data_IF_507223649942
#
_entry.id   IF_507223649942
#
_cell.length_a   1.000
_cell.length_b   1.000
_cell.length_c   1.000
_cell.angle_alpha   90.00
_cell.angle_beta   90.00
_cell.angle_gamma   90.00
#
_symmetry.space_group_name_H-M   'P 1'
#
loop_
_entity.id
_entity.type
_entity.pdbx_description
1 polymer ?
#
# COMPACT_ATOMS: atom_id res chain seq x y z
N UNK A 1 -11.58 -14.33 12.22
CA UNK A 1 -10.96 -13.38 13.70
C UNK A 1 -9.33 -13.61 13.86
N UNK A 2 -8.64 -12.44 14.53
CA UNK A 2 -7.11 -12.38 14.16
C UNK A 2 -6.53 -12.52 15.60
N UNK A 3 -5.72 -12.72 15.72
CA UNK A 3 -5.01 -12.85 17.11
C UNK A 3 -5.39 -11.86 17.91
N UNK A 4 -5.61 -10.84 17.78
CA UNK A 4 -6.67 -9.92 18.79
C UNK A 4 -8.04 -10.36 19.07
N UNK A 5 -8.56 -11.71 19.06
CA UNK A 5 -9.76 -11.96 19.21
C UNK A 5 -11.34 -10.49 18.25
N UNK A 6 -9.88 -9.79 17.57
CA UNK A 6 -11.15 -8.59 16.79
C UNK A 6 -11.55 -9.54 15.56
N UNK A 7 -13.15 -9.17 15.27
CA UNK A 7 -13.96 -9.64 14.24
C UNK A 7 -13.12 -8.77 12.63
N UNK A 8 -12.84 -9.80 11.80
CA UNK A 8 -12.24 -8.76 10.30
C UNK A 8 -13.78 -8.62 9.74
N UNK A 9 -13.82 -7.01 9.49
CA UNK A 9 -15.24 -6.76 9.39
C UNK A 9 -14.55 -6.30 7.98
N UNK A 10 -15.88 -5.91 6.78
CA UNK A 10 -15.30 -5.34 5.50
C UNK A 10 -14.15 -5.45 4.35
N UNK A 11 -13.89 -6.79 4.48
CA UNK A 11 -12.50 -7.54 3.81
C UNK A 11 -12.75 -8.62 3.49
N UNK A 12 -12.22 -8.63 1.97
CA UNK A 12 -12.54 -10.08 1.16
C UNK A 12 -11.35 -10.89 1.91
N UNK A 13 -12.19 -12.31 2.31
CA UNK A 13 -11.86 -13.58 2.94
C UNK A 13 -10.15 -13.56 2.18
N UNK A 14 -9.33 -13.89 2.90
CA UNK A 14 -7.77 -13.88 2.91
C UNK A 14 -7.61 -15.30 1.56
N UNK A 15 -8.42 -16.38 1.66
CA UNK A 15 -8.35 -17.28 1.08
C UNK A 15 -8.65 -17.74 -0.31
N UNK A 16 -9.35 -16.11 -0.51
CA UNK A 16 -10.08 -15.91 -1.64
C UNK A 16 -8.92 -15.09 -2.25
N UNK A 17 -8.44 -14.43 -1.96
CA UNK A 17 -7.49 -13.37 -2.25
C UNK A 17 -6.13 -14.29 -2.97
N UNK A 18 -5.64 -15.16 -1.51
CA UNK A 18 -4.89 -16.25 -1.88
C UNK A 18 -5.46 -17.09 -3.42
N UNK A 19 -6.72 -17.93 -3.69
CA UNK A 19 -6.76 -18.49 -4.80
C UNK A 19 -6.74 -17.57 -5.79
N UNK A 20 -7.26 -16.57 -6.15
CA UNK A 20 -7.03 -15.79 -7.33
C UNK A 20 -5.71 -15.01 -7.63
N UNK A 21 -5.08 -15.37 -6.70
CA UNK A 21 -3.50 -14.63 -6.87
C UNK A 21 -2.82 -15.83 -7.83
N UNK A 22 -3.42 -17.40 -6.61
CA UNK A 22 -2.70 -18.64 -7.67
C UNK A 22 -3.16 -18.69 -8.87
N UNK A 23 -4.31 -18.47 -9.32
CA UNK A 23 -4.86 -18.34 -10.57
C UNK A 23 -4.45 -17.94 -11.66
N UNK A 24 -3.72 -16.85 -11.40
CA UNK A 24 -3.21 -15.62 -12.44
C UNK A 24 -2.59 -16.39 -13.44
N UNK A 25 -2.08 -16.22 -14.65
CA UNK A 25 -1.24 -16.93 -15.72
C UNK A 25 0.36 -16.95 -15.34
N UNK A 26 0.71 -18.07 -14.90
CA UNK A 26 2.54 -18.19 -14.87
C UNK A 26 3.55 -17.67 -15.97
N UNK A 27 4.63 -17.18 -15.52
CA UNK A 27 5.05 -16.99 -16.40
C UNK A 27 5.72 -18.57 -17.02
N UNK A 28 6.14 -18.33 -18.58
CA UNK A 28 6.71 -19.15 -19.45
C UNK A 28 8.28 -19.38 -19.37
N UNK A 29 9.03 -20.35 -19.61
CA UNK A 29 10.03 -20.77 -19.56
C UNK A 29 11.30 -19.79 -19.69
N UNK A 30 12.15 -19.51 -18.86
CA UNK A 30 13.23 -18.52 -19.56
C UNK A 30 13.97 -18.48 -20.71
N UNK A 31 13.97 -17.51 -21.30
CA UNK A 31 14.58 -17.79 -22.25
C UNK A 31 16.48 -16.85 -22.65
N UNK A 32 16.63 -18.31 -22.61
CA UNK A 32 17.90 -18.55 -22.47
C UNK A 32 18.87 -17.99 -23.80
N UNK A 33 18.00 -17.44 -24.77
CA UNK A 33 18.83 -16.36 -25.60
C UNK A 33 18.69 -14.78 -25.22
N UNK A 34 18.19 -14.33 -24.25
CA UNK A 34 17.86 -13.18 -24.10
C UNK A 34 18.66 -13.15 -22.53
N UNK A 35 19.79 -12.21 -22.69
CA UNK A 35 20.94 -12.14 -20.95
C UNK A 35 19.98 -11.50 -19.69
N UNK A 36 19.28 -10.40 -20.19
CA UNK A 36 18.57 -9.96 -19.02
C UNK A 36 17.37 -10.56 -18.83
N UNK A 37 16.65 -11.41 -19.42
CA UNK A 37 16.15 -12.45 -18.82
C UNK A 37 16.90 -13.65 -17.69
N UNK A 38 18.40 -13.82 -17.89
CA UNK A 38 18.44 -14.62 -17.27
C UNK A 38 19.24 -14.09 -16.04
N UNK A 39 19.47 -14.82 -14.57
CA UNK A 39 19.98 -14.75 -13.67
C UNK A 39 21.40 -13.60 -13.50
N UNK A 40 21.86 -12.43 -13.02
CA UNK A 40 23.28 -11.93 -13.33
C UNK A 40 23.00 -11.03 -15.16
N UNK A 41 21.86 -11.03 -15.50
CA UNK A 41 21.37 -10.06 -16.37
C UNK A 41 22.59 -9.71 -17.82
N UNK A 42 22.67 -8.35 -17.79
CA UNK A 42 23.19 -8.09 -19.11
C UNK A 42 25.10 -8.87 -18.64
N UNK A 43 25.45 -8.80 -17.72
CA UNK A 43 26.69 -9.53 -17.20
C UNK A 43 26.92 -10.90 -17.93
N UNK A 44 25.95 -11.36 -18.40
CA UNK A 44 26.02 -12.49 -18.57
C UNK A 44 26.76 -13.68 -18.28
N UNK A 45 26.42 -14.09 -16.87
CA UNK A 45 27.40 -14.96 -16.06
C UNK A 45 26.88 -16.21 -16.14
N UNK A 46 25.69 -16.24 -16.27
CA UNK A 46 24.88 -17.93 -16.61
C UNK A 46 24.26 -18.42 -18.11
N UNK A 47 24.67 -19.16 -19.00
CA UNK A 47 23.59 -19.68 -19.76
C UNK A 47 22.41 -20.41 -19.62
N UNK A 48 22.27 -20.52 -18.26
CA UNK A 48 21.07 -21.37 -17.64
C UNK A 48 21.48 -22.96 -17.31
N UNK A 49 22.29 -23.37 -16.99
CA UNK A 49 23.06 -24.64 -17.02
C UNK A 49 22.72 -25.13 -15.19
N UNK A 50 22.84 -24.21 -14.61
CA UNK A 50 22.08 -24.05 -12.87
C UNK A 50 21.30 -23.35 -12.76
N UNK A 51 20.55 -22.88 -14.02
CA UNK A 51 19.23 -22.26 -13.36
C UNK A 51 18.18 -23.01 -13.18
N UNK A 52 17.82 -22.99 -11.72
CA UNK A 52 16.23 -23.44 -11.25
C UNK A 52 15.21 -21.91 -11.06
N UNK A 53 13.87 -22.95 -11.40
CA UNK A 53 12.63 -21.63 -11.27
C UNK A 53 12.11 -22.11 -10.00
N UNK A 54 11.67 -21.24 -9.20
CA UNK A 54 10.88 -21.47 -7.27
C UNK A 54 9.64 -20.51 -7.66
N UNK A 55 8.48 -21.17 -7.68
CA UNK A 55 7.18 -20.19 -7.50
C UNK A 55 6.62 -20.43 -5.99
N UNK A 56 6.07 -19.42 -5.69
CA UNK A 56 5.85 -19.03 -4.30
C UNK A 56 4.94 -18.20 -3.81
N UNK A 57 3.64 -18.16 -2.94
CA UNK A 57 2.58 -17.08 -2.79
C UNK A 57 3.32 -16.92 -0.84
N UNK A 58 3.15 -15.75 -0.72
CA UNK A 58 2.88 -15.20 0.50
C UNK A 58 1.38 -14.49 0.69
N UNK A 59 0.81 -14.21 1.68
CA UNK A 59 -0.66 -13.53 2.10
C UNK A 59 0.29 -12.73 3.29
N UNK A 60 -0.56 -11.39 3.45
CA UNK A 60 0.15 -10.71 4.39
C UNK A 60 -1.44 -9.48 4.79
N UNK A 61 -1.51 -9.08 5.91
CA UNK A 61 -2.19 -8.21 6.64
C UNK A 61 -1.94 -7.14 7.13
N UNK A 62 -2.21 -6.06 7.73
CA UNK A 62 -1.85 -4.69 8.26
C UNK A 62 -3.35 -4.41 8.61
N UNK A 63 -3.21 -3.45 9.79
CA UNK A 63 -4.00 -2.25 10.04
C UNK A 63 -3.82 -1.38 8.96
N UNK A 64 -5.15 -0.69 9.08
CA UNK A 64 -5.49 0.75 8.42
C UNK A 64 -5.75 1.77 9.46
N UNK A 65 -5.18 3.15 9.54
CA UNK A 65 -5.46 4.16 10.37
C UNK A 65 -4.42 4.30 12.10
N UNK A 66 -4.12 4.71 12.61
CA UNK A 66 -3.79 4.85 13.45
C UNK A 66 -4.51 3.67 14.61
N UNK A 67 -4.25 3.61 15.71
CA UNK A 67 -5.02 2.43 16.17
C UNK A 67 -4.74 2.27 18.09
N UNK A 68 -5.37 1.81 18.85
CA UNK A 68 -5.20 1.47 20.13
C UNK A 68 -5.67 2.67 20.88
N UNK A 69 -6.81 3.04 20.78
CA UNK A 69 -7.37 4.37 21.35
C UNK A 69 -6.60 5.64 20.88
N UNK A 70 -5.57 6.08 20.03
CA UNK A 70 -5.40 7.35 19.54
C UNK A 70 -6.50 7.96 18.90
N UNK A 71 -6.04 9.22 19.21
CA UNK A 71 -7.38 10.35 19.11
C UNK A 71 -6.70 10.42 17.12
N UNK A 72 -7.13 9.82 16.29
CA UNK A 72 -6.71 10.00 14.80
C UNK A 72 -7.93 10.61 13.71
N UNK A 73 -7.44 11.97 13.48
CA UNK A 73 -8.79 12.64 12.90
C UNK A 73 -7.37 13.16 11.39
N UNK A 74 -8.36 13.96 10.82
CA UNK A 74 -8.15 14.72 9.84
C UNK A 74 -9.11 16.12 9.54
N UNK A 75 -8.65 17.21 9.21
CA UNK A 75 -9.34 18.51 9.00
C UNK A 75 -9.26 19.25 7.46
N UNK A 76 -10.21 19.29 6.68
CA UNK A 76 -10.58 19.49 5.72
C UNK A 76 -11.12 20.93 5.59
N UNK A 77 -11.12 21.64 4.69
CA UNK A 77 -11.97 22.89 4.37
C UNK A 77 -11.80 22.97 2.91
N UNK A 78 -13.56 23.17 2.64
CA UNK A 78 -13.77 23.13 1.27
C UNK A 78 -14.76 24.49 0.90
N UNK A 79 -14.09 25.72 0.22
CA UNK A 79 -14.53 26.90 -0.25
C UNK A 79 -14.80 26.76 -1.72
N UNK A 80 -16.32 27.13 -1.91
CA UNK A 80 -17.14 26.52 -2.92
C UNK A 80 -17.57 28.56 -3.28
N UNK A 81 -16.96 28.67 -4.68
CA UNK A 81 -17.33 29.85 -5.08
C UNK A 81 -17.86 29.72 -6.43
N UNK A 82 -18.65 30.91 -7.01
CA UNK A 82 -18.81 31.47 -8.79
C UNK A 82 -17.51 32.32 -8.81
N UNK A 83 -16.86 31.77 -10.22
CA UNK A 83 -15.43 32.81 -11.23
C UNK A 83 -15.68 32.63 -11.83
N UNK A 84 -15.62 34.09 -12.88
CA UNK A 84 -16.01 33.95 -14.27
C UNK A 84 -17.85 32.92 -14.66
N UNK A 85 -18.52 32.95 -13.65
CA UNK A 85 -19.82 32.53 -14.72
C UNK A 85 -19.83 31.09 -14.17
N UNK A 86 -18.66 30.21 -13.65
CA UNK A 86 -18.66 28.89 -13.55
C UNK A 86 -18.01 28.63 -11.89
N UNK A 87 -18.53 27.06 -11.62
CA UNK A 87 -18.16 26.81 -9.75
C UNK A 87 -17.14 26.56 -9.47
N UNK A 88 -16.25 27.42 -8.68
CA UNK A 88 -15.20 26.29 -8.45
C UNK A 88 -15.04 25.85 -6.99
N UNK A 89 -14.87 25.08 -6.82
CA UNK A 89 -14.22 24.32 -5.23
C UNK A 89 -12.48 24.72 -5.19
N UNK A 90 -12.28 25.27 -3.98
CA UNK A 90 -10.94 25.30 -3.59
C UNK A 90 -10.99 24.42 -2.39
N UNK A 91 -10.28 23.17 -2.37
CA UNK A 91 -10.15 22.25 -1.34
C UNK A 91 -8.39 22.51 -0.47
N UNK A 92 -8.42 22.81 1.32
CA UNK A 92 -7.18 22.54 1.96
C UNK A 92 -7.15 21.70 3.08
N UNK A 93 -6.35 21.14 3.04
CA UNK A 93 -6.23 19.68 4.07
C UNK A 93 -4.73 20.45 4.27
N UNK A 94 -4.65 19.88 5.89
CA UNK A 94 -2.74 19.21 5.55
C UNK A 94 -2.15 18.40 5.33
N UNK A 95 -2.61 17.49 4.54
CA UNK A 95 -2.01 16.14 4.05
C UNK A 95 -1.01 16.39 3.38
N UNK A 96 -0.09 15.87 3.46
CA UNK A 96 1.00 15.69 3.11
C UNK A 96 1.24 14.84 1.82
N UNK A 97 1.38 15.26 0.41
CA UNK A 97 1.79 14.74 -0.87
C UNK A 97 3.25 14.01 -1.08
N UNK A 98 3.39 12.75 -0.94
CA UNK A 98 5.54 12.01 -1.04
C UNK A 98 4.95 11.29 -1.94
N UNK A 99 3.66 11.63 -2.91
CA UNK A 99 3.75 10.33 -4.57
C UNK A 99 3.10 9.34 -4.30
N UNK A 100 2.12 9.33 -3.44
CA UNK A 100 1.21 8.50 -3.25
C UNK A 100 -0.03 9.18 -3.46
N UNK A 101 -0.32 10.16 -4.28
CA UNK A 101 -1.81 10.74 -5.05
C UNK A 101 -2.88 11.31 -3.77
N UNK A 102 -2.56 11.93 -2.77
CA UNK A 102 -3.59 11.79 -2.11
C UNK A 102 -4.19 13.36 -2.60
N UNK A 103 -3.41 14.17 -3.23
CA UNK A 103 -4.33 15.65 -3.79
C UNK A 103 -5.41 15.18 -4.64
N UNK A 104 -4.69 14.54 -5.56
CA UNK A 104 -5.43 13.68 -6.89
C UNK A 104 -7.11 13.00 -6.26
N UNK A 105 -6.90 12.07 -4.93
CA UNK A 105 -7.62 11.24 -4.33
C UNK A 105 -8.86 12.70 -3.86
N UNK A 106 -8.25 13.84 -3.50
CA UNK A 106 -9.62 15.38 -2.47
C UNK A 106 -9.85 15.74 -3.78
N UNK A 107 -8.99 15.92 -4.94
CA UNK A 107 -9.74 16.72 -6.46
C UNK A 107 -11.07 15.70 -6.35
N UNK A 108 -10.50 14.48 -6.80
CA UNK A 108 -11.60 13.56 -7.42
C UNK A 108 -13.06 13.04 -6.07
N UNK A 109 -13.03 13.54 -5.36
CA UNK A 109 -14.13 13.36 -4.56
C UNK A 109 -14.80 14.63 -4.07
N UNK A 110 -14.28 15.83 -4.34
CA UNK A 110 -14.40 17.20 -4.51
C UNK A 110 -15.66 16.80 -5.64
N UNK A 111 -15.27 16.35 -7.09
CA UNK A 111 -15.47 16.89 -8.69
C UNK A 111 -17.48 16.06 -8.38
N UNK A 112 -16.83 14.74 -7.72
CA UNK A 112 -17.97 13.92 -7.63
C UNK A 112 -19.14 14.04 -6.90
N UNK A 113 -18.39 14.70 -5.63
CA UNK A 113 -20.06 14.77 -4.51
C UNK A 113 -20.28 16.15 -4.90
N UNK A 114 -19.65 17.37 -5.25
CA UNK A 114 -20.20 18.41 -5.98
C UNK A 114 -20.97 18.82 -7.36
N UNK A 115 -20.53 17.63 -7.91
CA UNK A 115 -20.45 17.59 -9.16
C UNK A 115 -20.41 19.16 -10.14
N UNK A 116 -19.15 18.97 -10.16
CA UNK A 116 -18.37 20.50 -11.10
C UNK A 116 -16.96 19.93 -11.23
N UNK A 117 -16.62 20.17 -11.98
CA UNK A 117 -15.12 20.42 -13.20
C UNK A 117 -14.11 20.72 -12.45
N UNK A 118 -14.00 22.10 -12.00
CA UNK A 118 -13.04 23.12 -11.46
C UNK A 118 -12.85 22.81 -9.89
N UNK A 119 -11.81 21.92 -10.06
CA UNK A 119 -11.60 22.29 -8.00
C UNK A 119 -9.89 22.40 -8.11
N UNK A 120 -9.66 23.34 -7.26
CA UNK A 120 -8.42 23.64 -7.19
C UNK A 120 -7.74 23.18 -5.73
N UNK A 121 -6.73 22.04 -5.35
CA UNK A 121 -6.61 21.45 -4.09
C UNK A 121 -5.46 22.23 -3.51
N UNK A 122 -5.48 23.19 -2.96
CA UNK A 122 -4.58 23.99 -2.20
C UNK A 122 -3.24 23.47 -1.56
N UNK A 123 -2.40 24.19 -1.51
CA UNK A 123 -1.09 24.00 -1.23
C UNK A 123 -1.18 23.60 0.46
N UNK A 124 -0.52 22.29 0.51
CA UNK A 124 -1.32 21.71 2.52
C UNK A 124 -0.34 22.84 3.44
N UNK A 125 -1.24 23.02 4.61
CA UNK A 125 -0.60 23.91 5.17
C UNK A 125 -1.29 23.86 6.48
N UNK A 126 -0.71 24.34 7.72
CA UNK A 126 -1.11 23.90 9.30
C UNK A 126 -2.06 24.85 9.70
N UNK A 127 -2.46 26.19 8.60
CA UNK A 127 -3.99 26.67 9.04
C UNK A 127 -4.87 26.36 9.26
N UNK A 128 -5.31 25.27 8.94
CA UNK A 128 -6.87 24.21 8.89
C UNK A 128 -6.37 23.26 9.56
N UNK A 129 -5.91 23.36 11.17
CA UNK A 129 -5.39 22.15 11.88
C UNK A 129 -4.54 20.89 10.98
N UNK A 130 -4.62 19.92 11.98
CA UNK A 130 -4.13 18.42 11.73
C UNK A 130 -4.86 17.66 10.50
N UNK A 131 -3.86 16.86 9.73
CA UNK A 131 -4.01 15.73 8.72
C UNK A 131 -3.50 14.83 9.51
N UNK A 132 -2.59 14.80 10.45
CA UNK A 132 -2.25 13.33 11.10
C UNK A 132 -0.88 13.54 9.62
N UNK A 133 0.26 12.29 10.02
CA UNK A 133 1.06 11.96 8.98
C UNK A 133 1.09 11.04 8.27
N UNK A 134 1.44 10.95 6.66
CA UNK A 134 0.89 10.51 5.96
C UNK A 134 1.68 9.21 6.22
N UNK A 135 1.35 8.51 7.12
CA UNK A 135 1.57 7.41 7.07
C UNK A 135 0.45 6.20 7.36
N UNK A 136 0.65 4.97 7.97
CA UNK A 136 -0.43 3.55 8.21
C UNK A 136 -1.57 3.54 6.92
N UNK A 137 -1.34 3.59 5.92
CA UNK A 137 -1.96 3.82 4.64
C UNK A 137 -3.19 4.59 5.04
N UNK A 138 -3.49 5.48 5.80
CA UNK A 138 -4.63 5.81 6.29
C UNK A 138 -5.56 7.48 5.79
N UNK A 139 -4.19 8.16 4.69
CA UNK A 139 -4.93 9.57 3.99
C UNK A 139 -5.92 9.41 3.43
N UNK A 140 -6.43 8.38 1.99
CA UNK A 140 -7.59 8.49 1.86
C UNK A 140 -9.00 7.82 2.69
N UNK A 141 -8.68 7.66 3.83
CA UNK A 141 -9.78 7.03 4.78
C UNK A 141 -9.97 8.14 5.74
N UNK A 142 -8.86 8.93 6.25
CA UNK A 142 -8.47 10.32 6.91
C UNK A 142 -9.16 11.29 6.52
N UNK A 143 -8.46 12.15 5.15
CA UNK A 143 -8.49 13.17 4.63
C UNK A 143 -9.44 13.08 4.01
N UNK A 144 -9.22 12.25 3.02
CA UNK A 144 -10.30 11.77 2.00
C UNK A 144 -12.12 11.54 2.74
N UNK A 145 -11.86 11.15 3.73
CA UNK A 145 -13.28 11.38 5.07
C UNK A 145 -13.43 12.80 5.33
N UNK A 146 -12.44 13.33 5.63
CA UNK A 146 -13.07 14.64 6.06
C UNK A 146 -13.14 15.67 4.78
N UNK A 147 -12.86 15.77 3.33
CA UNK A 147 -13.12 16.21 2.18
C UNK A 147 -14.72 15.59 1.68
N UNK A 148 -14.73 14.34 1.81
CA UNK A 148 -16.12 13.82 1.56
C UNK A 148 -17.29 14.40 2.26
N UNK A 149 -17.17 14.92 3.81
CA UNK A 149 -17.94 15.09 4.41
C UNK A 149 -17.87 16.97 4.58
N UNK A 150 -16.95 17.20 4.06
CA UNK A 150 -17.51 18.81 3.90
C UNK A 150 -17.87 19.12 2.56
N UNK A 151 -17.70 18.42 1.63
CA UNK A 151 -18.31 18.51 0.62
C UNK A 151 -19.88 17.77 0.32
N UNK A 152 -20.30 17.11 1.27
CA UNK A 152 -21.88 16.52 1.94
C UNK A 152 -22.53 17.76 2.27
N UNK A 153 -21.60 18.64 3.45
CA UNK A 153 -22.37 19.43 3.97
C UNK A 153 -22.49 20.89 3.03
N UNK A 154 -21.66 21.19 1.33
CA UNK A 154 -21.86 21.60 0.72
C UNK A 154 -22.93 21.80 0.14
N UNK A 155 -22.91 20.48 -0.58
CA UNK A 155 -24.39 19.62 -1.16
C UNK A 155 -25.49 20.17 -0.40
N UNK A 156 -25.63 19.25 1.01
CA UNK A 156 -27.17 19.47 1.47
C UNK A 156 -27.26 21.24 1.99
N UNK A 157 -26.40 22.49 1.52
CA UNK A 157 -26.63 23.92 1.48
C UNK A 157 -26.95 24.33 0.16
N UNK A 158 -26.04 23.48 -1.50
CA UNK A 158 -26.67 23.63 -2.92
C UNK A 158 -28.37 23.32 -2.32
N UNK A 159 -28.72 22.34 -1.81
CA UNK A 159 -29.93 21.77 -2.30
C UNK A 159 -31.08 22.81 -1.19
N UNK A 160 -30.66 23.42 -0.31
CA UNK A 160 -31.27 24.19 0.63
C UNK A 160 -31.94 25.51 -0.42
N UNK A 161 -30.61 25.99 -1.23
CA UNK A 161 -30.61 26.93 -1.73
C UNK A 161 -31.41 27.13 -2.74
N UNK A 162 -31.77 25.81 -3.67
CA UNK A 162 -32.04 25.49 -4.50
C UNK A 162 -33.33 25.29 -4.08
N UNK A 163 -33.86 24.51 -2.75
CA UNK A 163 -35.43 24.61 -2.49
C UNK A 163 -35.79 25.91 -2.14
N UNK A 164 -35.24 26.57 -1.51
CA UNK A 164 -35.37 28.39 -1.44
C UNK A 164 -35.87 29.22 -2.05
N UNK A 165 -35.86 28.83 -4.01
CA UNK A 165 -35.96 29.07 -5.03
C UNK A 165 -37.20 27.99 -5.48
N UNK A 166 -37.63 26.55 -5.11
CA UNK A 166 -39.02 26.61 -5.55
C UNK A 166 -38.36 25.45 -6.11
N UNK A 167 -37.35 25.07 -6.91
CA UNK A 167 -36.96 23.87 -7.75
C UNK A 167 -35.96 22.80 -6.85
N UNK A 168 -35.65 21.99 -7.43
CA UNK A 168 -34.73 20.99 -6.91
C UNK A 168 -33.29 21.07 -7.17
N UNK A 169 -32.29 20.53 -7.05
CA UNK A 169 -30.91 20.91 -6.95
C UNK A 169 -30.57 20.55 -8.56
N UNK A 170 -31.45 19.74 -9.01
CA UNK A 170 -30.38 19.21 -10.36
C UNK A 170 -31.30 20.11 -11.27
N UNK A 171 -32.63 20.97 -11.04
CA UNK A 171 -32.79 22.35 -11.74
C UNK A 171 -31.69 23.27 -12.24
N UNK A 172 -30.72 23.06 -11.47
CA UNK A 172 -30.03 24.19 -11.62
C UNK A 172 -28.51 24.16 -11.58
N UNK A 173 -27.52 24.78 -12.80
CA UNK A 173 -26.07 24.79 -12.65
C UNK A 173 -25.80 25.06 -11.10
N UNK A 174 -24.45 24.44 -10.61
CA UNK A 174 -24.41 24.90 -9.16
C UNK A 174 -23.98 26.13 -9.03
N UNK A 175 -23.23 26.70 -10.38
CA UNK A 175 -22.74 28.16 -10.22
C UNK A 175 -23.84 29.31 -9.96
N UNK A 176 -25.50 29.07 -10.25
CA UNK A 176 -26.24 29.59 -10.23
C UNK A 176 -26.87 29.90 -8.57
N UNK A 177 -26.44 29.04 -8.08
CA UNK A 177 -26.74 28.87 -6.43
C UNK A 177 -25.35 29.77 -5.56
N UNK A 178 -24.86 30.32 -6.37
CA UNK A 178 -23.81 30.65 -5.50
C UNK A 178 -23.12 32.54 -5.73
N UNK A 179 -24.77 32.69 -5.13
CA UNK A 179 -25.12 34.57 -5.20
C UNK A 179 -23.49 34.95 -3.83
N UNK A 180 -23.90 33.50 -3.20
CA UNK A 180 -22.80 33.85 -2.01
C UNK A 180 -21.38 33.01 -2.18
N UNK A 181 -20.19 32.64 -1.25
CA UNK A 181 -19.46 31.51 -1.41
C UNK A 181 -20.18 30.95 -0.13
N UNK A 182 -19.78 29.86 -0.09
CA UNK A 182 -20.13 28.30 1.05
C UNK A 182 -18.78 27.84 1.17
N UNK A 183 -18.33 28.44 2.43
CA UNK A 183 -16.94 27.65 3.02
C UNK A 183 -17.45 26.77 4.42
N UNK A 184 -16.92 25.50 4.34
CA UNK A 184 -17.27 24.69 5.92
C UNK A 184 -16.30 23.72 5.96
N UNK A 185 -15.52 23.37 7.31
CA UNK A 185 -14.58 22.97 7.88
C UNK A 185 -15.15 21.59 8.50
N UNK A 186 -14.91 20.59 7.92
CA UNK A 186 -14.51 19.56 9.12
C UNK A 186 -13.76 18.51 9.33
N UNK A 187 -13.56 18.53 10.76
CA UNK A 187 -12.88 17.61 11.38
C UNK A 187 -13.86 15.85 11.46
N UNK A 188 -12.96 15.34 10.89
CA UNK A 188 -13.23 13.92 10.31
C UNK A 188 -12.74 12.78 11.32
N UNK A 189 -13.41 11.89 12.24
CA UNK A 189 -12.52 10.67 12.61
C UNK A 189 -13.03 9.67 12.26
N UNK A 190 -12.12 8.54 12.25
CA UNK A 190 -12.71 6.82 11.97
C UNK A 190 -13.47 6.44 13.22
N UNK A 191 -14.29 5.40 13.39
CA UNK A 191 -15.06 4.93 14.49
C UNK A 191 -13.67 5.03 15.47
N UNK A 192 -14.59 5.07 17.03
CA UNK A 192 -13.69 4.65 18.12
C UNK A 192 -12.84 3.34 18.37
N UNK A 193 -11.44 3.19 18.72
CA UNK A 193 -10.75 2.10 18.98
C UNK A 193 -10.38 1.80 20.57
N UNK A 194 -10.13 0.77 21.18
CA UNK A 194 -9.73 0.40 22.25
C UNK A 194 -8.63 0.64 22.34
N UNK A 195 -8.24 1.33 23.50
CA UNK A 195 -6.84 1.56 24.43
C UNK A 195 -6.01 0.15 24.37
N UNK A 196 -4.70 0.29 24.11
CA UNK A 196 -3.81 -1.33 24.29
C UNK A 196 -4.33 -1.96 25.81
N UNK A 197 -4.79 -3.46 25.79
CA UNK A 197 -4.60 -3.94 27.32
C UNK A 197 -3.43 -4.70 27.36
N UNK A 198 -3.28 -5.22 28.50
CA UNK A 198 -2.29 -6.66 28.50
C UNK A 198 -2.84 -7.81 27.94
N UNK A 199 -3.76 -7.93 27.55
CA UNK A 199 -4.02 -9.40 26.53
C UNK A 199 -3.88 -8.79 25.30
N UNK A 200 -3.35 -8.02 24.70
CA UNK A 200 -4.22 -7.23 23.17
C UNK A 200 -5.23 -8.15 22.38
N UNK A 201 -5.63 -8.58 23.07
CA UNK A 201 -7.20 -8.88 23.19
C UNK A 201 -8.86 -7.97 22.78
N UNK A 202 -8.59 -7.28 21.90
CA UNK A 202 -9.48 -6.10 21.88
C UNK A 202 -10.13 -5.52 20.39
N UNK A 203 -10.75 -4.54 20.58
CA UNK A 203 -11.14 -3.85 19.49
C UNK A 203 -10.28 -2.98 18.83
N UNK A 204 -8.88 -2.42 19.04
CA UNK A 204 -7.87 -2.02 19.00
C UNK A 204 -7.69 -1.45 17.43
N UNK A 205 -7.92 -2.00 16.47
CA UNK A 205 -8.01 -1.47 15.19
C UNK A 205 -9.26 -1.06 14.38
N UNK A 206 -9.00 -0.08 13.38
CA UNK A 206 -10.56 0.78 12.81
C UNK A 206 -10.50 -0.55 11.62
N UNK A 207 -9.56 -0.95 11.08
CA UNK A 207 -10.02 -2.02 9.78
C UNK A 207 -9.04 -2.90 9.59
N UNK A 208 -8.43 -3.54 8.49
CA UNK A 208 -7.39 -4.68 7.89
C UNK A 208 -7.33 -4.46 6.37
N UNK A 209 -6.24 -4.45 6.12
CA UNK A 209 -5.75 -4.52 4.30
C UNK A 209 -5.20 -5.73 4.46
N UNK A 210 -5.76 -6.53 3.43
CA UNK A 210 -5.17 -7.98 3.12
C UNK A 210 -4.49 -8.07 1.77
N UNK A 211 -3.56 -8.62 1.14
CA UNK A 211 -3.12 -8.80 0.05
C UNK A 211 -2.07 -10.23 -0.30
N UNK A 212 -2.45 -11.18 -1.19
CA UNK A 212 -1.39 -12.43 -1.76
C UNK A 212 -1.00 -11.90 -2.92
N UNK A 213 0.71 -11.86 -2.73
CA UNK A 213 1.33 -12.42 -3.95
C UNK A 213 2.20 -13.31 -4.08
N UNK A 214 2.40 -14.01 -5.12
CA UNK A 214 3.10 -14.95 -5.69
C UNK A 214 4.29 -14.58 -6.98
N UNK A 215 5.14 -14.61 -6.36
CA UNK A 215 6.50 -14.30 -6.87
C UNK A 215 6.68 -16.03 -7.39
N UNK A 216 7.53 -15.81 -8.94
CA UNK A 216 8.31 -16.90 -9.31
C UNK A 216 9.59 -16.14 -9.52
N UNK A 217 10.69 -16.67 -9.55
CA UNK A 217 12.03 -16.63 -9.41
C UNK A 217 12.81 -17.81 -10.08
N UNK A 218 13.61 -17.12 -10.70
CA UNK A 218 14.88 -18.40 -11.90
C UNK A 218 16.16 -17.65 -10.73
N UNK A 219 16.85 -18.77 -10.30
CA UNK A 219 17.94 -18.57 -9.70
C UNK A 219 19.10 -19.36 -10.03
N UNK A 220 20.39 -19.06 -10.37
CA UNK A 220 21.59 -20.04 -10.71
C UNK A 220 21.67 -20.31 -9.24
N UNK A 221 22.16 -21.54 -9.48
CA UNK A 221 22.44 -22.42 -7.99
C UNK A 221 23.73 -22.43 -7.63
N UNK A 222 24.56 -22.02 -8.37
CA UNK A 222 25.55 -21.99 -8.64
C UNK A 222 26.67 -20.85 -8.38
N UNK A 223 25.87 -19.52 -8.67
CA UNK A 223 26.48 -18.30 -8.93
C UNK A 223 25.72 -17.49 -7.39
N UNK A 224 24.61 -18.24 -7.15
CA UNK A 224 23.69 -17.59 -6.27
C UNK A 224 22.78 -16.26 -7.09
N UNK A 225 22.85 -16.14 -8.35
CA UNK A 225 22.09 -14.76 -8.48
C UNK A 225 21.32 -15.12 -9.14
N UNK A 226 19.90 -14.24 -8.51
CA UNK A 226 18.34 -14.45 -8.72
C UNK A 226 17.64 -13.28 -9.86
N UNK A 227 17.00 -14.04 -10.55
CA UNK A 227 15.84 -12.96 -11.39
C UNK A 227 14.81 -12.79 -10.93
N UNK A 228 13.98 -12.24 -10.47
CA UNK A 228 12.50 -12.11 -10.25
C UNK A 228 11.57 -12.00 -11.74
N UNK A 229 11.18 -13.13 -11.95
CA UNK A 229 10.20 -13.49 -13.48
C UNK A 229 9.17 -12.82 -12.88
N UNK A 230 8.32 -12.65 -12.21
CA UNK A 230 7.15 -12.21 -12.49
C UNK A 230 6.62 -12.14 -10.92
N UNK A 231 5.54 -10.93 -10.42
CA UNK A 231 5.38 -10.84 -9.34
C UNK A 231 3.87 -10.86 -9.54
N UNK A 232 2.94 -11.89 -8.85
CA UNK A 232 1.28 -11.44 -9.19
C UNK A 232 1.21 -11.09 -8.12
N UNK A 233 0.04 -10.31 -7.82
CA UNK A 233 -0.80 -9.89 -6.70
C UNK A 233 -2.57 -9.46 -6.82
N UNK A 234 -2.86 -9.93 -5.96
CA UNK A 234 -4.33 -10.08 -5.91
C UNK A 234 -4.83 -9.36 -4.50
N UNK A 235 -5.60 -8.20 -4.18
CA UNK A 235 -5.09 -7.25 -3.20
C UNK A 235 -6.93 -6.92 -3.11
N UNK A 236 -7.18 -6.67 -1.87
CA UNK A 236 -8.83 -5.71 -1.43
C UNK A 236 -7.96 -4.40 -1.30
N UNK A 237 -8.48 -3.48 -1.80
CA UNK A 237 -8.15 -2.10 -1.98
C UNK A 237 -9.58 -1.41 -1.26
N UNK A 238 -11.08 -1.62 -0.82
CA UNK A 238 -11.92 -1.43 -0.86
C UNK A 238 -12.96 -1.03 -2.05
N UNK A 239 -12.99 0.69 -2.17
CA UNK A 239 -13.16 1.11 -3.39
C UNK A 239 -11.90 1.46 -3.97
N UNK A 240 -11.95 1.58 -4.96
CA UNK A 240 -10.69 2.02 -5.67
C UNK A 240 -10.96 3.45 -6.28
N UNK A 241 -10.50 4.49 -5.72
CA UNK A 241 -10.72 5.95 -5.52
C UNK A 241 -10.01 6.35 -7.51
N UNK A 242 -9.12 5.94 -7.35
CA UNK A 242 -7.78 5.92 -8.75
C UNK A 242 -7.44 4.56 -9.11
N UNK A 243 -7.84 4.18 -9.80
CA UNK A 243 -7.41 2.82 -10.47
C UNK A 243 -6.02 2.34 -10.50
N UNK A 244 -6.02 3.72 -11.60
CA UNK A 244 -4.47 3.73 -12.20
C UNK A 244 -3.44 4.51 -10.81
N UNK A 245 -3.65 4.99 -10.15
CA UNK A 245 -3.34 5.03 -8.97
C UNK A 245 -2.75 3.95 -7.91
N UNK A 246 -4.17 3.19 -7.60
CA UNK A 246 -3.65 1.66 -7.46
C UNK A 246 -2.71 0.83 -8.15
N UNK A 247 -2.71 0.65 -9.26
CA UNK A 247 -1.61 -0.12 -10.02
C UNK A 247 -0.30 0.40 -9.71
N UNK A 248 -0.26 1.86 -9.78
CA UNK A 248 1.45 2.33 -9.57
C UNK A 248 1.55 2.34 -7.95
N UNK A 249 0.83 2.31 -6.41
CA UNK A 249 0.98 1.80 -5.61
C UNK A 249 1.62 0.43 -5.17
N UNK A 250 0.66 -0.60 -6.29
CA UNK A 250 1.09 -1.88 -6.09
C UNK A 250 2.49 -2.43 -7.06
N UNK A 251 2.84 -1.85 -8.50
CA UNK A 251 3.83 -2.05 -8.83
C UNK A 251 5.12 -1.17 -8.00
N UNK A 252 4.73 0.46 -7.48
CA UNK A 252 5.92 1.06 -6.26
C UNK A 252 6.15 0.00 -5.04
N UNK A 253 5.15 -0.50 -4.27
CA UNK A 253 5.35 -1.08 -3.06
C UNK A 253 6.22 -2.79 -3.21
N UNK A 254 6.05 -3.52 -4.50
CA UNK A 254 6.34 -4.28 -5.28
C UNK A 254 7.96 -4.64 -5.57
N UNK A 255 8.20 -3.03 -5.85
CA UNK A 255 9.67 -2.99 -6.07
C UNK A 255 10.23 -3.01 -5.07
N UNK A 256 9.97 -2.12 -3.82
CA UNK A 256 10.33 -2.12 -2.53
C UNK A 256 10.39 -3.65 -2.27
N UNK A 257 9.52 -4.06 -1.96
CA UNK A 257 9.37 -5.71 -1.49
C UNK A 257 10.71 -6.36 -2.47
N UNK A 258 10.68 -6.95 -3.48
CA UNK A 258 11.66 -7.19 -4.31
C UNK A 258 13.71 -6.42 -3.70
N UNK A 259 12.91 -5.03 -3.88
CA UNK A 259 14.53 -4.88 -3.13
C UNK A 259 15.13 -5.21 -1.50
N UNK A 260 14.00 -5.22 -0.69
CA UNK A 260 14.35 -5.56 0.35
C UNK A 260 14.63 -7.08 0.57
N UNK A 261 14.17 -7.74 -0.95
CA UNK A 261 14.17 -9.39 -0.94
C UNK A 261 15.58 -10.10 -1.04
N UNK A 262 16.05 -9.10 -2.28
CA UNK A 262 17.33 -9.51 -2.57
C UNK A 262 18.72 -8.52 -2.94
N UNK A 263 18.23 -7.38 -2.79
CA UNK A 263 19.37 -6.44 -2.99
C UNK A 263 19.92 -5.29 -1.76
N UNK A 264 18.33 -4.36 -1.05
CA UNK A 264 19.15 -3.40 0.31
C UNK A 264 19.36 -4.24 1.60
N UNK A 265 20.74 -3.63 1.88
CA UNK A 265 21.31 -4.28 3.19
C UNK A 265 21.79 -2.42 3.43
N UNK A 266 21.19 -2.18 4.57
CA UNK A 266 21.76 -1.06 5.30
C UNK A 266 22.91 -2.20 6.14
N UNK A 267 24.34 -1.69 5.66
CA UNK A 267 25.78 -2.11 6.85
C UNK A 267 26.17 -1.33 7.79
N UNK A 268 26.02 -1.85 9.36
CA UNK A 268 26.44 -1.43 10.18
C UNK A 268 27.96 -1.96 10.58
N UNK A 269 28.82 -1.07 10.47
CA UNK A 269 30.05 -1.95 11.78
C UNK A 269 30.42 -0.50 12.71
N UNK A 270 30.68 -0.89 13.86
CA UNK A 270 31.25 0.29 14.87
C UNK A 270 29.93 1.51 14.68
N UNK A 271 28.89 1.11 14.83
CA UNK A 271 27.56 2.00 14.84
C UNK A 271 27.70 2.88 13.74
N UNK A 272 28.49 2.75 12.78
CA UNK A 272 28.84 3.94 11.51
C UNK A 272 27.72 2.69 10.08
N UNK A 273 27.51 3.83 9.16
CA UNK A 273 26.75 2.97 8.35
C UNK A 273 28.33 3.18 7.39
N UNK A 274 28.23 1.86 6.44
CA UNK A 274 29.53 1.55 5.80
C UNK A 274 29.15 1.73 3.98
N UNK A 275 27.97 1.69 3.74
CA UNK A 275 27.11 1.90 2.35
C UNK A 275 26.19 2.79 2.25
N UNK A 276 26.49 4.24 3.10
CA UNK A 276 25.79 5.69 2.65
C UNK A 276 25.62 5.99 1.53
N UNK A 277 25.46 5.28 0.26
CA UNK A 277 25.71 6.21 -0.83
C UNK A 277 24.94 4.83 -2.08
N UNK A 278 24.62 5.75 -2.70
CA UNK A 278 23.67 4.59 -3.78
C UNK A 278 24.37 3.66 -4.97
N UNK A 279 26.08 4.16 -4.81
CA UNK A 279 26.60 2.95 -5.46
C UNK A 279 26.15 1.14 -4.64
N UNK A 280 26.70 1.82 -3.39
CA UNK A 280 26.76 0.54 -2.15
C UNK A 280 25.36 0.08 -1.42
N UNK A 281 24.21 0.73 -1.46
CA UNK A 281 22.87 0.68 -1.30
C UNK A 281 22.50 0.14 -2.40
N UNK A 282 22.36 -0.61 -3.18
CA UNK A 282 21.52 -1.26 -4.44
C UNK A 282 20.03 -1.31 -3.67
N UNK A 283 19.80 -0.22 -4.79
CA UNK A 283 18.12 0.02 -5.21
C UNK A 283 17.53 -0.85 -6.53
N UNK A 284 16.39 -1.46 -6.30
CA UNK A 284 15.85 -2.08 -7.78
C UNK A 284 15.81 -1.02 -8.98
N UNK A 285 16.31 -0.90 -9.83
CA UNK A 285 16.70 -0.50 -11.19
C UNK A 285 15.62 -0.80 -12.39
N UNK A 286 15.33 -0.40 -13.63
CA UNK A 286 14.45 -0.93 -14.59
C UNK A 286 14.06 -2.42 -14.77
N UNK A 287 15.88 -2.69 -15.01
CA UNK A 287 16.07 -3.74 -15.66
C UNK A 287 15.76 -5.23 -14.24
N UNK A 288 15.46 -4.77 -13.28
CA UNK A 288 15.14 -6.09 -11.82
C UNK A 288 13.86 -6.04 -11.89
N UNK A 289 13.11 -4.75 -11.98
CA UNK A 289 11.70 -4.73 -12.21
C UNK A 289 10.90 -5.98 -13.11
N UNK A 290 10.13 -6.53 -12.67
CA UNK A 290 9.59 -8.17 -13.30
C UNK A 290 8.04 -7.43 -13.29
N UNK A 291 7.58 -7.69 -14.94
CA UNK A 291 6.04 -7.39 -15.20
C UNK A 291 5.37 -7.77 -13.82
N UNK A 292 4.12 -6.70 -13.33
CA UNK A 292 3.97 -7.07 -12.15
C UNK A 292 2.07 -7.55 -12.53
N UNK A 293 1.49 -8.59 -12.49
CA UNK A 293 0.10 -8.62 -13.07
C UNK A 293 -0.83 -8.47 -11.92
N UNK A 294 -1.68 -7.52 -11.78
CA UNK A 294 -2.45 -7.13 -10.83
C UNK A 294 -3.94 -7.48 -10.84
N UNK A 295 -4.34 -8.00 -9.71
CA UNK A 295 -5.94 -8.32 -9.32
C UNK A 295 -6.33 -7.25 -8.62
N UNK A 296 -7.36 -6.34 -8.72
CA UNK A 296 -7.79 -5.45 -8.05
C UNK A 296 -9.00 -5.91 -7.36
N UNK A 297 -8.98 -6.29 -5.98
CA UNK A 297 -10.31 -6.68 -5.35
C UNK A 297 -10.94 -5.61 -5.06
N UNK A 298 -12.39 -4.97 -5.21
CA UNK A 298 -12.99 -4.22 -4.69
C UNK A 298 -14.04 -4.86 -3.87
N UNK A 299 -13.67 -4.74 -2.32
CA UNK A 299 -14.35 -5.01 -1.35
C UNK A 299 -15.14 -3.71 -0.07
N UNK A 300 -15.99 -2.82 -0.41
CA UNK A 300 -15.99 -1.77 -0.04
C UNK A 300 -16.37 -1.91 1.65
N UNK A 301 -15.01 -1.19 2.58
CA UNK A 301 -15.24 -1.17 3.70
C UNK A 301 -17.08 -0.23 3.75
N UNK A 302 -17.77 -0.72 5.23
CA UNK A 302 -18.82 -0.15 5.70
C UNK A 302 -18.77 1.58 5.84
N UNK A 303 -17.08 1.53 7.22
CA UNK A 303 -17.15 2.16 7.90
C UNK A 303 -16.28 3.49 6.91
N UNK A 304 -15.97 2.83 5.99
CA UNK A 304 -14.57 3.83 4.81
C UNK A 304 -15.48 5.04 4.25
N UNK A 305 -15.18 5.87 4.09
CA UNK A 305 -15.13 7.26 3.01
C UNK A 305 -15.51 6.05 1.24
N UNK A 306 -16.53 6.03 1.09
CA UNK A 306 -16.81 5.68 -0.40
C UNK A 306 -16.18 3.94 -0.20
N UNK A 307 -16.34 3.50 1.04
CA UNK A 307 -15.70 2.13 1.17
C UNK A 307 -14.22 2.06 0.66
N UNK A 308 -13.51 2.85 0.15
CA UNK A 308 -11.95 3.22 0.24
C UNK A 308 -11.02 2.79 1.01
N UNK A 309 -9.90 2.05 1.07
CA UNK A 309 -9.28 1.35 1.43
C UNK A 309 -7.67 2.29 1.39
N UNK A 310 -6.93 2.03 2.49
CA UNK A 310 -5.40 2.17 2.02
C UNK A 310 -4.60 1.19 0.99
N UNK A 311 -3.94 1.55 -0.03
CA UNK A 311 -3.50 0.51 -0.89
C UNK A 311 -1.34 0.12 -0.72
N UNK A 312 -1.17 1.48 0.33
CA UNK A 312 0.42 1.79 -0.25
C UNK A 312 1.39 0.71 0.08
N UNK A 313 1.09 0.29 1.66
CA UNK A 313 2.14 -0.89 2.34
C UNK A 313 1.96 -1.91 2.16
N UNK A 314 0.32 -2.54 1.76
CA UNK A 314 0.42 -4.08 1.57
C UNK A 314 1.44 -4.57 0.71
N UNK A 315 1.35 -4.01 -0.61
CA UNK A 315 2.42 -4.81 -1.46
C UNK A 315 3.85 -4.99 -0.74
N UNK A 316 4.37 -3.81 -0.27
CA UNK A 316 6.04 -4.20 0.29
C UNK A 316 5.88 -5.39 1.01
N UNK A 317 5.11 -5.26 1.93
CA UNK A 317 5.05 -6.28 3.32
C UNK A 317 4.93 -7.81 2.85
N UNK A 318 4.02 -8.24 1.62
CA UNK A 318 4.03 -9.35 1.28
C UNK A 318 4.62 -10.06 -0.16
N UNK A 319 4.80 -9.14 -0.62
CA UNK A 319 6.25 -9.42 -1.92
C UNK A 319 7.29 -9.76 -1.80
N UNK A 320 8.09 -9.26 -0.40
CA UNK A 320 9.05 -9.45 -0.23
C UNK A 320 9.22 -10.80 0.64
N UNK A 321 8.57 -11.73 1.49
CA UNK A 321 8.55 -13.09 1.87
C UNK A 321 7.67 -14.14 0.59
N UNK A 322 7.08 -13.59 -0.16
CA UNK A 322 7.04 -14.26 -1.76
C UNK A 322 7.89 -14.30 -2.22
N UNK A 323 8.66 -13.48 -2.99
CA UNK A 323 10.03 -13.68 -3.39
C UNK A 323 11.08 -14.61 -2.44
N UNK A 324 11.28 -14.60 -1.16
CA UNK A 324 11.78 -15.22 -0.53
C UNK A 324 11.81 -16.82 -0.60
N UNK A 325 10.25 -17.05 -0.29
CA UNK A 325 9.70 -18.30 -0.01
C UNK A 325 9.49 -18.97 -2.24
N UNK A 326 9.79 -18.07 -2.99
CA UNK A 326 9.94 -18.65 -4.13
C UNK A 326 11.36 -18.96 -4.18
N UNK A 327 12.53 -18.37 -3.98
CA UNK A 327 14.32 -18.67 -3.84
C UNK A 327 14.00 -20.02 -3.05
N UNK A 328 13.33 -20.05 -2.00
CA UNK A 328 13.29 -21.56 -1.17
C UNK A 328 12.81 -22.28 -2.02
N UNK A 329 12.21 -22.47 -2.78
CA UNK A 329 11.41 -23.30 -3.71
C UNK A 329 12.17 -23.78 -4.65
N UNK A 330 13.11 -23.03 -5.65
CA UNK A 330 14.32 -23.13 -6.47
C UNK A 330 15.16 -23.98 -5.95
N UNK A 331 15.40 -23.58 -4.60
CA UNK A 331 16.74 -23.81 -3.91
C UNK A 331 17.05 -24.84 -2.96
N UNK A 332 15.57 -25.72 -2.70
CA UNK A 332 15.35 -25.99 -1.30
C UNK A 332 16.28 -25.14 -0.22
N UNK A 333 16.66 -24.18 0.29
CA UNK A 333 17.81 -23.76 1.09
C UNK A 333 16.59 -23.27 2.40
N UNK A 334 16.74 -23.11 3.10
CA UNK A 334 15.95 -22.58 5.04
C UNK A 334 15.63 -20.88 4.43
N UNK A 335 16.82 -20.83 4.29
CA UNK A 335 16.40 -18.58 3.70
C UNK A 335 15.42 -17.82 4.70
N UNK A 336 16.05 -17.84 5.77
CA UNK A 336 15.36 -17.16 7.14
C UNK A 336 15.46 -15.93 7.28
N UNK A 337 16.45 -15.08 6.10
CA UNK A 337 16.79 -13.76 6.63
C UNK A 337 16.97 -13.04 5.30
N UNK A 338 16.32 -11.88 5.26
CA UNK A 338 16.71 -10.41 4.48
C UNK A 338 17.48 -9.56 4.49
N UNK A 339 18.32 -8.66 3.37
CA UNK A 339 18.14 -9.17 2.11
C UNK A 339 18.67 -10.61 1.71
N UNK A 340 18.43 -11.90 0.97
CA UNK A 340 19.07 -12.75 0.57
C UNK A 340 19.84 -12.73 -0.57
N UNK A 341 21.36 -12.78 -0.06
CA UNK A 341 22.63 -12.67 -0.60
C UNK A 341 23.32 -14.14 -1.81
N UNK A 342 23.62 -14.05 -2.59
CA UNK A 342 24.27 -14.83 -2.91
C UNK A 342 24.96 -16.14 -3.00
N UNK A 343 25.88 -15.72 -1.61
CA UNK A 343 26.41 -16.51 -0.56
C UNK A 343 25.18 -17.63 0.32
N UNK A 344 24.69 -17.11 0.54
CA UNK A 344 23.24 -17.64 1.33
C UNK A 344 22.81 -18.99 0.37
N UNK A 345 22.68 -18.58 -0.50
CA UNK A 345 22.01 -19.61 -1.88
C UNK A 345 23.52 -20.59 -1.94
N UNK A 346 24.61 -20.56 -2.36
CA UNK A 346 25.80 -21.31 -3.02
C UNK A 346 26.46 -21.84 -1.38
N UNK A 347 26.62 -21.56 -0.68
CA UNK A 347 27.32 -21.98 0.46
C UNK A 347 26.02 -22.36 2.08
N UNK A 348 24.95 -21.95 1.75
CA UNK A 348 23.80 -22.41 2.34
C UNK A 348 24.58 -22.09 4.30
N UNK A 349 25.21 -20.39 4.14
CA UNK A 349 25.47 -19.90 5.05
C UNK A 349 24.10 -19.26 5.56
N UNK A 350 23.17 -20.25 6.27
CA UNK A 350 21.64 -19.34 7.29
C UNK A 350 21.96 -19.00 8.82
N UNK A 351 22.46 -18.44 9.06
CA UNK A 351 22.94 -17.77 10.17
C UNK A 351 23.54 -17.15 10.95
N UNK A 352 23.56 -15.81 10.61
CA UNK A 352 24.21 -14.57 11.50
C UNK A 352 23.40 -14.09 12.71
N UNK A 353 22.35 -14.39 13.12
CA UNK A 353 21.77 -14.65 14.38
C UNK A 353 21.95 -15.86 14.67
N UNK A 354 22.97 -15.73 15.77
CA UNK A 354 22.84 -17.24 16.53
C UNK A 354 21.41 -17.44 17.52
N UNK A 355 20.79 -16.35 17.40
CA UNK A 355 19.20 -16.83 18.09
C UNK A 355 18.65 -17.33 17.29
N UNK A 356 17.92 -18.70 17.19
CA UNK A 356 17.36 -19.73 16.88
C UNK A 356 15.73 -19.59 17.44
N UNK A 357 14.86 -19.73 16.93
CA UNK A 357 13.45 -19.91 17.17
C UNK A 357 12.18 -21.24 16.34
N UNK A 358 12.37 -22.20 17.31
CA UNK A 358 11.80 -23.21 16.48
C UNK A 358 9.95 -22.38 16.61
N UNK A 359 9.25 -22.49 15.31
CA UNK A 359 7.66 -22.48 15.20
C UNK A 359 7.14 -23.05 16.58
N UNK A 360 6.33 -22.00 16.84
CA UNK A 360 5.87 -22.47 18.34
C UNK A 360 6.28 -22.02 19.47
N UNK A 361 7.81 -21.45 19.52
CA UNK A 361 8.21 -21.54 20.88
C UNK A 361 8.07 -19.84 20.94
N UNK A 362 8.31 -19.78 22.23
CA UNK A 362 7.99 -17.99 22.95
C UNK A 362 9.22 -17.82 22.47
N UNK A 363 9.10 -16.22 21.48
CA UNK A 363 10.59 -15.78 20.79
C UNK A 363 11.35 -14.71 22.32
N UNK A 364 10.83 -14.95 23.24
CA UNK A 364 11.38 -14.02 24.36
C UNK A 364 12.45 -15.19 24.46
N UNK A 365 12.22 -16.52 24.58
CA UNK A 365 13.17 -17.50 24.90
C UNK A 365 13.81 -18.04 23.85
N UNK A 366 13.98 -17.05 22.66
CA UNK A 366 15.27 -17.76 21.91
C UNK A 366 16.28 -17.47 22.33
N UNK A 367 16.89 -18.92 22.71
CA UNK A 367 18.77 -18.95 22.68
C UNK A 367 19.66 -18.81 21.64
N UNK A 368 20.87 -18.03 22.08
CA UNK A 368 21.95 -17.56 20.88
C UNK A 368 22.71 -19.41 21.13
N UNK A 369 22.45 -20.07 19.79
CA UNK A 369 23.19 -20.71 19.28
C UNK A 369 24.67 -20.12 19.41
N UNK A 370 25.90 -20.81 20.12
CA UNK A 370 27.16 -20.51 20.10
C UNK A 370 27.39 -20.26 18.63
#
# INVERSE_FOLDING_TARGET
>A
EIITSQPVEGSEPVANLIRRCAAMGSPGEPDTSDPVAMPGGVGNITRGEGVRRGTALAAGFKNVCYSHGFDDYSTARVRLVRERGEPVAYVLTAAAEVGQGIVLVCEQIARSVLEIQRVVVETPNTSIDSAGSSSASRQTWMTGGAVLAVCRELRTELERRAKARGRALEDFEVADLLDEPIERTVKHRHRPTEARNQTTQNHGHVAFLFAAHRATVDVDVETGLVKVVQVATSQDVGKAINPVAVVGQLEGGIAQGLGLAVMEELQLRDGQIRNASFTDYLLPTMLDMPPVVCDIVEHPHPDAPFGAKGVGEPPTISSTPAIVAAIRAATGRELNRVPVRPDDIVFGTVARSGWRITPGDDPRKAARTE
#
